data_IF_915654956777
#
_entry.id   IF_915654956777
#
_cell.length_a   1.000
_cell.length_b   1.000
_cell.length_c   1.000
_cell.angle_alpha   90.00
_cell.angle_beta   90.00
_cell.angle_gamma   90.00
#
_symmetry.space_group_name_H-M   'P 1'
#
loop_
_entity.id
_entity.type
_entity.pdbx_description
1 polymer ?
#
# COMPACT_ATOMS: atom_id res chain seq x y z
N UNK A 1 -4.73 -0.10 14.07
CA UNK A 1 -3.50 -0.79 13.58
C UNK A 1 -2.38 -0.39 14.37
N UNK A 2 -1.90 -0.98 14.99
CA UNK A 2 -0.10 -0.49 15.89
C UNK A 2 0.87 -1.05 15.59
N UNK A 3 1.96 -0.38 15.65
CA UNK A 3 3.42 -1.08 15.26
C UNK A 3 3.38 -1.58 13.89
N UNK A 4 4.29 -2.87 14.03
CA UNK A 4 4.80 -3.12 12.84
C UNK A 4 3.82 -4.23 12.02
N UNK A 5 3.32 -4.21 11.36
CA UNK A 5 2.74 -5.26 10.12
C UNK A 5 3.53 -5.76 9.38
N UNK A 6 3.92 -6.95 9.21
CA UNK A 6 4.93 -7.69 8.26
C UNK A 6 4.13 -8.99 7.58
N UNK A 7 4.27 -8.47 6.45
CA UNK A 7 2.96 -9.15 5.27
C UNK A 7 3.88 -10.00 4.38
N UNK A 8 3.69 -10.79 3.56
CA UNK A 8 3.89 -12.07 2.49
C UNK A 8 2.60 -12.39 2.02
N UNK A 9 3.02 -12.16 0.37
CA UNK A 9 1.89 -12.33 -0.51
C UNK A 9 2.84 -13.09 -1.20
N UNK A 10 2.31 -14.49 -1.88
CA UNK A 10 3.00 -15.43 -2.60
C UNK A 10 2.00 -16.26 -3.37
N UNK A 11 2.77 -16.31 -4.72
CA UNK A 11 2.09 -17.20 -5.91
C UNK A 11 3.42 -18.03 -6.08
N UNK A 12 3.02 -18.64 -7.16
CA UNK A 12 4.28 -20.12 -7.82
C UNK A 12 5.25 -19.06 -8.34
N UNK A 13 4.90 -17.41 -9.14
CA UNK A 13 5.53 -17.19 -9.63
C UNK A 13 6.13 -15.98 -8.92
N UNK A 14 5.48 -15.18 -7.88
CA UNK A 14 6.06 -13.78 -6.93
C UNK A 14 5.95 -13.91 -5.81
N UNK A 15 6.75 -13.88 -4.82
CA UNK A 15 6.84 -13.37 -3.85
C UNK A 15 7.04 -11.74 -3.21
N UNK A 16 6.26 -11.70 -2.78
CA UNK A 16 6.38 -10.59 -1.87
C UNK A 16 6.45 -10.42 -0.23
N UNK A 17 7.63 -9.51 0.48
CA UNK A 17 7.83 -9.74 1.77
C UNK A 17 7.99 -7.91 1.97
N UNK A 18 7.26 -7.61 2.78
CA UNK A 18 7.44 -6.08 3.36
C UNK A 18 6.61 -5.56 4.37
N UNK A 19 7.08 -4.55 5.50
CA UNK A 19 6.81 -4.47 6.59
C UNK A 19 5.88 -3.23 6.38
N UNK A 20 4.89 -2.90 7.09
CA UNK A 20 4.57 -1.64 7.16
C UNK A 20 4.63 -1.07 8.56
N UNK A 21 4.83 0.24 8.90
CA UNK A 21 5.36 0.96 10.07
C UNK A 21 4.35 1.59 10.26
N UNK A 22 3.52 2.39 9.75
CA UNK A 22 2.95 3.16 10.05
C UNK A 22 1.48 3.08 9.04
N UNK A 23 0.37 4.37 9.44
CA UNK A 23 -0.53 4.48 8.92
C UNK A 23 -0.57 4.23 6.92
N UNK A 24 0.30 5.08 6.88
CA UNK A 24 0.43 5.37 5.09
C UNK A 24 1.65 5.00 4.86
N UNK A 25 1.87 3.84 3.86
CA UNK A 25 2.79 3.75 3.16
C UNK A 25 2.93 3.42 1.80
N UNK A 26 3.66 4.65 1.02
CA UNK A 26 3.39 4.44 -0.61
C UNK A 26 4.52 4.04 -1.29
N UNK A 27 3.66 3.40 -2.00
CA UNK A 27 4.58 2.35 -3.35
C UNK A 27 4.74 3.09 -4.48
N UNK A 28 6.11 3.39 -4.69
CA UNK A 28 6.25 4.17 -6.24
C UNK A 28 7.33 3.51 -6.89
N UNK A 29 7.73 3.87 -8.00
CA UNK A 29 8.24 3.07 -9.22
C UNK A 29 7.86 2.92 -10.64
N UNK A 30 8.95 2.22 -11.46
CA UNK A 30 8.55 2.63 -12.66
C UNK A 30 7.76 1.57 -13.17
N UNK A 31 7.22 1.72 -14.32
CA UNK A 31 6.37 0.30 -14.40
C UNK A 31 7.22 -0.59 -14.76
N UNK A 32 6.66 -1.55 -14.59
CA UNK A 32 7.71 -2.95 -14.71
C UNK A 32 8.36 -3.91 -13.82
N UNK A 33 7.73 -2.76 -12.37
CA UNK A 33 8.95 -3.34 -11.24
C UNK A 33 7.78 -4.29 -10.70
N UNK A 34 6.34 -4.51 -11.01
CA UNK A 34 5.90 -5.36 -9.81
C UNK A 34 4.62 -4.71 -9.43
N UNK A 35 4.95 -3.64 -9.63
CA UNK A 35 3.39 -2.90 -8.53
C UNK A 35 2.37 -3.70 -8.97
N UNK A 36 1.77 -3.76 -10.52
CA UNK A 36 0.65 -4.00 -10.88
C UNK A 36 0.41 -5.95 -10.28
N UNK A 37 1.38 -6.28 -10.36
CA UNK A 37 1.14 -7.84 -10.19
C UNK A 37 0.83 -7.72 -8.63
N UNK A 38 2.11 -7.24 -7.56
CA UNK A 38 1.17 -7.38 -6.51
C UNK A 38 -0.30 -6.73 -6.07
N UNK A 39 -0.64 -5.89 -6.74
CA UNK A 39 -2.04 -5.59 -6.59
C UNK A 39 -2.96 -6.31 -7.06
N UNK A 40 -3.06 -6.90 -8.14
CA UNK A 40 -3.59 -8.00 -8.49
C UNK A 40 -3.50 -9.17 -8.15
N UNK A 41 -2.24 -9.62 -7.68
CA UNK A 41 -2.50 -11.01 -6.18
C UNK A 41 -3.57 -10.21 -5.26
N UNK A 42 -3.20 -9.57 -4.57
CA UNK A 42 -3.92 -8.75 -3.77
C UNK A 42 -5.78 -9.33 -3.90
N UNK A 43 -5.86 -8.72 -5.27
CA UNK A 43 -7.01 -8.28 -6.09
C UNK A 43 -7.87 -10.14 -6.05
N UNK A 44 -6.84 -10.93 -6.53
CA UNK A 44 -7.61 -12.37 -7.02
C UNK A 44 -7.82 -12.73 -5.35
N UNK A 45 -7.16 -12.54 -4.63
CA UNK A 45 -6.76 -13.33 -3.26
C UNK A 45 -8.60 -12.96 -2.64
N UNK A 46 -8.99 -11.80 -2.77
CA UNK A 46 -10.01 -10.88 -2.35
C UNK A 46 -11.08 -11.75 -2.87
N UNK A 47 -10.94 -11.96 -4.51
CA UNK A 47 -12.28 -12.31 -4.71
C UNK A 47 -12.22 -13.69 -5.09
N UNK A 48 -10.87 -14.56 -4.88
CA UNK A 48 -11.18 -16.05 -5.31
C UNK A 48 -10.71 -16.87 -3.97
N UNK A 49 -10.41 -16.09 -3.12
CA UNK A 49 -9.70 -16.81 -1.83
C UNK A 49 -8.18 -17.62 -2.25
N UNK A 50 -8.54 -19.33 -1.54
CA UNK A 50 -7.66 -19.87 -2.03
C UNK A 50 -7.52 -20.55 -3.73
N UNK A 51 -8.22 -20.19 -4.59
CA UNK A 51 -8.57 -20.52 -5.91
C UNK A 51 -7.83 -19.52 -6.55
N UNK A 52 -7.50 -18.46 -5.64
CA UNK A 52 -6.33 -17.26 -6.73
C UNK A 52 -5.15 -18.18 -6.96
N UNK A 53 -5.06 -18.92 -6.06
CA UNK A 53 -3.30 -19.82 -5.43
C UNK A 53 -2.37 -19.00 -5.17
N UNK A 54 -2.69 -17.70 -4.87
CA UNK A 54 -2.33 -16.77 -3.96
C UNK A 54 -2.40 -16.87 -2.54
N UNK A 55 -1.35 -16.55 -2.01
CA UNK A 55 -1.12 -16.93 -0.19
C UNK A 55 -0.69 -15.77 0.68
N UNK A 56 -1.45 -15.35 1.51
CA UNK A 56 -1.28 -13.97 1.82
C UNK A 56 -1.26 -14.29 3.84
N UNK A 57 -0.30 -13.95 4.16
CA UNK A 57 -0.15 -14.11 6.01
C UNK A 57 0.65 -13.16 6.18
N UNK A 58 0.07 -12.76 7.36
CA UNK A 58 0.75 -11.24 8.09
C UNK A 58 -0.35 -10.22 8.56
N UNK A 59 -1.55 -10.34 8.34
CA UNK A 59 -3.01 -9.69 8.55
C UNK A 59 -3.97 -9.76 7.47
N UNK A 60 -4.47 -8.99 7.91
CA UNK A 60 -6.16 -9.18 6.77
C UNK A 60 -5.54 -7.51 5.46
N UNK A 61 -5.44 -8.55 4.55
CA UNK A 61 -5.05 -7.22 3.74
C UNK A 61 -6.05 -7.27 2.58
N UNK A 62 -6.53 -5.99 2.00
CA UNK A 62 -8.12 -6.06 0.94
C UNK A 62 -7.20 -4.79 0.19
N UNK A 63 -7.89 -4.76 -0.84
CA UNK A 63 -7.78 -3.61 -1.90
C UNK A 63 -9.09 -2.85 -2.05
N UNK A 64 -8.74 -1.53 -2.06
CA UNK A 64 -10.14 -0.84 -1.80
C UNK A 64 -10.46 0.05 -3.46
N UNK A 65 -11.64 0.17 -4.04
CA UNK A 65 -11.37 0.53 -5.66
C UNK A 65 -12.88 1.10 -5.79
N UNK A 66 -12.53 1.72 -7.11
CA UNK A 66 -14.44 2.14 -7.14
C UNK A 66 -15.55 2.93 -6.86
N UNK A 67 -16.01 3.17 -6.80
CA UNK A 67 -17.07 4.73 -6.75
C UNK A 67 -18.22 4.08 -4.84
N UNK A 68 -17.48 3.19 -4.42
CA UNK A 68 -17.96 2.77 -2.62
C UNK A 68 -17.12 2.75 -2.00
N UNK A 69 -16.01 2.98 -2.17
CA UNK A 69 -14.73 2.93 -1.95
C UNK A 69 -15.03 3.62 -0.27
N UNK A 70 -15.74 4.48 -0.27
CA UNK A 70 -15.96 5.49 1.08
C UNK A 70 -16.98 4.08 2.17
N UNK A 71 -17.92 3.64 1.61
CA UNK A 71 -18.59 2.73 1.83
C UNK A 71 -17.82 1.33 2.86
N UNK A 72 -16.94 1.15 1.54
CA UNK A 72 -16.34 -0.71 1.55
C UNK A 72 -15.23 -0.19 3.05
N UNK A 73 -14.76 1.26 2.95
CA UNK A 73 -13.28 1.58 3.55
C UNK A 73 -14.00 1.46 5.41
N UNK A 74 -15.38 2.09 5.18
CA UNK A 74 -15.83 2.39 6.36
C UNK A 74 -16.30 1.19 7.10
N UNK A 75 -16.19 -0.48 6.73
CA UNK A 75 -16.76 -1.79 6.76
C UNK A 75 -15.19 -2.07 6.75
N UNK A 76 -13.80 -1.46 7.00
CA UNK A 76 -12.53 -2.03 7.05
C UNK A 76 -12.15 -1.62 8.98
N UNK A 77 -11.30 -2.47 9.43
CA UNK A 77 -11.09 -2.35 11.10
C UNK A 77 -9.46 -3.60 10.60
N UNK A 78 -8.51 -2.78 11.46
CA UNK A 78 -7.64 -3.91 11.69
C UNK A 78 -7.05 -4.37 10.37
N UNK A 79 -7.21 -3.53 8.92
CA UNK A 79 -6.48 -3.95 7.84
C UNK A 79 -5.54 -2.83 7.40
N UNK A 80 -5.01 -4.07 5.93
CA UNK A 80 -4.14 -3.64 5.30
C UNK A 80 -5.14 -3.27 3.72
N UNK A 81 -5.00 -1.52 3.16
CA UNK A 81 -5.90 -1.43 2.18
C UNK A 81 -4.74 -1.04 1.38
N UNK A 82 -4.77 -2.00 0.02
CA UNK A 82 -4.13 -0.95 -0.77
C UNK A 82 -4.76 -0.32 -1.79
N UNK A 83 -4.47 0.60 -2.17
CA UNK A 83 -4.97 1.21 -3.15
C UNK A 83 -4.37 1.54 -4.56
N UNK A 84 -4.80 1.44 -5.67
CA UNK A 84 -3.82 1.30 -6.99
C UNK A 84 -3.95 2.91 -7.77
N UNK A 85 -2.70 2.88 -8.27
CA UNK A 85 -2.74 3.82 -9.30
C UNK A 85 -3.81 3.72 -9.80
N UNK A 86 -4.36 5.42 -10.16
CA UNK A 86 -5.42 6.01 -10.51
C UNK A 86 -7.05 6.20 -10.26
N UNK A 87 -6.56 5.41 -8.96
CA UNK A 87 -7.76 5.68 -7.63
C UNK A 87 -7.67 7.41 -7.41
N UNK A 88 -8.70 8.10 -8.04
CA UNK A 88 -8.63 9.30 -7.51
C UNK A 88 -8.94 10.04 -6.10
N UNK A 89 -10.26 8.77 -6.09
CA UNK A 89 -10.33 9.29 -4.33
C UNK A 89 -9.37 9.76 -3.30
N UNK A 90 -7.76 9.22 -3.75
CA UNK A 90 -6.72 9.31 -2.63
C UNK A 90 -6.49 10.41 -3.11
N UNK A 91 -6.96 11.75 -3.65
CA UNK A 91 -7.03 13.21 -3.85
C UNK A 91 -7.76 13.67 -2.74
N UNK A 92 -8.87 13.39 -2.44
CA UNK A 92 -9.97 13.80 -2.17
C UNK A 92 -9.91 14.01 -0.63
N UNK A 93 -10.47 15.35 0.26
CA UNK A 93 -10.16 15.39 1.36
C UNK A 93 -11.27 14.16 2.40
N UNK A 94 -12.22 13.94 1.73
CA UNK A 94 -13.07 13.47 2.00
C UNK A 94 -11.77 12.00 2.53
N UNK A 95 -11.06 11.05 1.56
CA UNK A 95 -10.35 10.22 1.82
C UNK A 95 -9.25 10.36 2.95
N UNK A 96 -8.78 11.55 3.35
CA UNK A 96 -7.81 12.00 3.65
C UNK A 96 -8.18 12.17 5.39
N UNK A 97 -9.82 12.59 5.78
CA UNK A 97 -10.50 12.88 6.83
C UNK A 97 -10.46 11.17 7.19
N UNK A 98 -10.89 10.01 5.79
CA UNK A 98 -11.27 8.70 6.60
C UNK A 98 -10.13 8.06 7.10
N UNK A 99 -9.37 8.42 6.59
CA UNK A 99 -7.88 8.05 7.16
C UNK A 99 -7.24 8.25 8.55
N UNK A 100 -7.70 9.26 8.99
CA UNK A 100 -7.34 10.01 10.02
C UNK A 100 -7.80 9.19 10.88
N UNK A 101 -9.96 8.63 10.80
CA UNK A 101 -10.29 8.48 11.37
C UNK A 101 -10.38 6.82 12.20
N UNK A 102 -9.76 6.31 10.92
CA UNK A 102 -9.94 4.63 11.34
C UNK A 102 -8.86 3.79 11.07
N UNK A 103 -8.97 2.64 11.79
CA UNK A 103 -7.83 1.45 12.68
C UNK A 103 -7.18 0.90 11.26
N UNK A 104 -6.91 1.28 10.32
CA UNK A 104 -6.23 0.74 8.88
C UNK A 104 -4.89 1.23 8.64
N UNK A 105 -3.86 0.75 8.11
CA UNK A 105 -2.83 0.92 7.35
C UNK A 105 -2.99 1.18 5.52
N UNK A 106 -2.61 1.79 5.18
CA UNK A 106 -2.83 2.16 3.80
C UNK A 106 -1.85 1.95 2.78
N UNK A 107 -1.83 1.00 2.03
CA UNK A 107 -1.06 0.68 1.18
C UNK A 107 -1.33 1.51 0.08
N UNK A 108 -0.62 2.79 -0.10
CA UNK A 108 -0.65 3.31 -1.86
C UNK A 108 -0.11 3.21 -2.81
N UNK A 109 -0.40 2.94 -4.03
CA UNK A 109 0.29 2.42 -5.17
C UNK A 109 0.39 4.10 -5.83
N UNK A 110 1.23 4.90 -6.17
CA UNK A 110 1.40 5.90 -6.55
C UNK A 110 2.37 6.67 -6.98
N UNK A 111 2.47 7.83 -8.21
CA UNK A 111 3.44 8.53 -8.07
C UNK A 111 3.34 10.21 -8.00
N UNK A 112 2.48 10.32 -7.54
CA UNK A 112 1.61 11.51 -7.30
C UNK A 112 2.38 11.78 -5.83
N UNK A 113 2.18 13.26 -5.91
CA UNK A 113 1.98 13.60 -4.19
C UNK A 113 0.78 13.75 -4.18
N UNK A 114 0.36 13.02 -2.61
CA UNK A 114 -1.17 13.17 -2.09
C UNK A 114 -0.83 14.28 -1.01
N UNK A 115 -1.06 15.52 -1.34
CA UNK A 115 -1.16 16.51 -0.79
C UNK A 115 -1.75 16.87 0.63
N UNK A 116 -3.45 16.07 0.21
CA UNK A 116 -4.19 15.93 1.54
C UNK A 116 -4.19 15.12 2.67
N UNK A 117 -2.65 13.94 2.16
CA UNK A 117 -2.60 13.00 3.31
C UNK A 117 -1.16 13.53 4.27
N UNK A 118 -1.08 12.79 5.30
CA UNK A 118 0.05 12.98 5.95
C UNK A 118 0.98 11.67 6.27
N UNK A 119 2.03 12.08 5.88
CA UNK A 119 2.81 10.43 5.44
C UNK A 119 4.54 11.21 5.56
N UNK A 120 5.06 10.48 5.90
CA UNK A 120 6.42 10.12 6.25
C UNK A 120 7.74 10.00 4.61
N UNK A 121 7.89 11.05 4.15
CA UNK A 121 8.70 10.68 3.47
C UNK A 121 9.61 9.49 3.35
N UNK A 122 10.15 9.13 4.89
CA UNK A 122 10.91 7.72 4.73
C UNK A 122 9.92 6.34 4.61
N UNK A 123 8.06 6.37 4.09
CA UNK A 123 7.76 5.27 4.33
C UNK A 123 7.43 5.38 2.71
N UNK A 124 8.24 6.13 1.67
CA UNK A 124 8.25 5.71 0.30
C UNK A 124 9.09 5.31 0.05
N UNK A 125 8.40 3.94 -0.80
CA UNK A 125 9.34 2.42 -0.77
C UNK A 125 9.08 2.32 -2.93
N UNK A 126 10.32 1.61 -2.94
CA UNK A 126 10.10 0.76 -4.38
C UNK A 126 10.03 -0.70 -4.63
N UNK A 127 10.02 -1.38 -5.15
CA UNK A 127 10.06 -2.53 -5.09
C UNK A 127 11.31 -3.27 -5.57
N UNK A 128 12.09 -4.02 -4.64
CA UNK A 128 13.75 -4.50 -4.44
C UNK A 128 13.06 -6.06 -5.49
N UNK A 129 14.29 -6.45 -6.20
CA UNK A 129 14.49 -7.98 -6.14
C UNK A 129 14.03 -8.13 -7.72
N UNK A 130 14.65 -9.05 -7.78
CA UNK A 130 14.79 -9.91 -9.45
C UNK A 130 13.94 -11.63 -9.39
N UNK A 131 13.32 -11.82 -10.37
CA UNK A 131 13.17 -13.00 -10.18
C UNK A 131 11.63 -13.35 -9.27
N UNK A 132 11.30 -14.04 -8.51
CA UNK A 132 10.72 -14.41 -8.00
C UNK A 132 10.15 -13.69 -6.52
N UNK A 133 11.12 -13.50 -5.60
CA UNK A 133 11.45 -12.59 -4.35
C UNK A 133 11.59 -11.22 -4.73
N UNK A 134 10.21 -10.55 -4.03
CA UNK A 134 10.60 -9.51 -4.24
C UNK A 134 10.03 -8.63 -2.59
N UNK A 135 10.85 -7.24 -2.37
CA UNK A 135 10.75 -6.91 -1.30
C UNK A 135 10.79 -5.43 -1.76
N UNK A 136 10.49 -4.29 -0.42
CA UNK A 136 10.20 -3.31 -0.25
C UNK A 136 11.37 -2.68 0.23
N UNK A 137 12.05 -1.33 -0.49
CA UNK A 137 13.38 -0.58 -0.47
C UNK A 137 12.79 0.38 -0.46
N UNK A 138 13.20 1.25 1.11
CA UNK A 138 13.25 2.48 0.80
C UNK A 138 13.66 3.43 -0.37
N UNK A 139 12.69 4.52 -0.42
CA UNK A 139 13.32 4.94 -1.95
C UNK A 139 13.80 5.99 -1.25
N UNK A 140 13.86 6.88 -0.68
CA UNK A 140 14.56 7.84 -0.18
C UNK A 140 15.34 7.57 0.42
N UNK A 141 16.74 8.08 0.88
CA UNK A 141 18.40 8.12 1.08
C UNK A 141 18.38 9.24 1.34
N UNK A 142 18.74 9.28 2.37
CA UNK A 142 19.23 10.16 3.08
C UNK A 142 19.95 11.52 2.18
N UNK A 143 19.49 11.83 1.68
CA UNK A 143 19.51 13.05 1.37
C UNK A 143 18.86 13.86 2.38
N UNK A 144 19.36 14.40 3.51
CA UNK A 144 19.00 15.19 4.20
C UNK A 144 17.97 16.24 3.78
N UNK A 145 18.36 16.92 2.77
CA UNK A 145 17.94 18.21 2.52
C UNK A 145 16.39 18.22 2.32
N UNK A 146 16.22 17.10 1.51
CA UNK A 146 14.77 16.76 1.40
C UNK A 146 14.00 16.41 1.95
N UNK A 147 14.71 15.70 3.28
CA UNK A 147 13.57 15.41 4.57
C UNK A 147 12.88 16.91 5.12
N UNK A 148 13.54 17.76 4.86
CA UNK A 148 13.02 18.57 5.52
C UNK A 148 11.42 19.46 4.82
N UNK A 149 11.13 18.31 3.55
CA UNK A 149 9.95 18.16 3.07
C UNK A 149 8.95 18.00 3.17
N UNK A 150 8.74 17.44 4.39
CA UNK A 150 8.34 16.46 4.95
C UNK A 150 6.94 17.03 5.29
N UNK A 151 6.23 17.71 4.19
CA UNK A 151 5.00 18.34 4.22
C UNK A 151 3.88 17.92 4.55
N UNK A 152 3.81 16.93 4.77
CA UNK A 152 2.82 15.97 5.13
C UNK A 152 2.34 16.02 6.38
N UNK A 153 2.60 17.05 6.97
CA UNK A 153 2.60 16.69 8.34
C UNK A 153 1.59 17.14 8.70
#
# INVERSE_FOLDING_TARGET
>A
MIGRVSIKISNQRNSYKFTLNRNITILRGDSGTGKTTLYDMIRDYNNLGRESGVKISGGNIVTLEGRNWEDELDKLSNSVVVIDEGSKFVFSKEFASKVKGCDNYFLIITRSYLSQLQYSVDEIYSIKGTGKNKEFKRKHHHNWGSRKYNYWR
#
